data_IF_012090360780
#
_entry.id   IF_012090360780
#
_cell.length_a   1.000
_cell.length_b   1.000
_cell.length_c   1.000
_cell.angle_alpha   90.00
_cell.angle_beta   90.00
_cell.angle_gamma   90.00
#
_symmetry.space_group_name_H-M   'P 1'
#
loop_
_entity.id
_entity.type
_entity.pdbx_description
1 polymer ?
#
# COMPACT_ATOMS: atom_id res chain seq x y z
N UNK A 1 23.14 -19.82 1.85
CA UNK A 1 21.97 -20.76 1.07
C UNK A 1 21.23 -20.97 2.03
N UNK A 2 21.22 -21.93 2.88
CA UNK A 2 20.33 -22.30 3.66
C UNK A 2 20.15 -21.07 4.61
N UNK A 3 20.64 -20.09 4.89
CA UNK A 3 20.34 -18.70 5.62
C UNK A 3 19.02 -18.17 4.87
N UNK A 4 19.49 -17.98 3.58
CA UNK A 4 17.87 -17.25 2.83
C UNK A 4 16.91 -17.99 2.72
N UNK A 5 16.97 -19.50 2.51
CA UNK A 5 16.10 -20.73 2.60
C UNK A 5 15.27 -20.12 3.91
N UNK A 6 15.62 -19.89 4.92
CA UNK A 6 15.16 -19.86 6.49
C UNK A 6 14.65 -18.80 6.49
N UNK A 7 14.71 -17.70 5.74
CA UNK A 7 14.66 -16.13 6.02
C UNK A 7 13.12 -15.48 5.35
N UNK A 8 13.42 -16.54 4.33
CA UNK A 8 12.21 -16.51 2.56
C UNK A 8 10.71 -16.58 3.17
N UNK A 9 10.34 -17.28 4.18
CA UNK A 9 8.51 -17.61 5.22
C UNK A 9 8.95 -15.46 5.51
N UNK A 10 9.53 -15.81 6.35
CA UNK A 10 9.51 -14.21 6.40
C UNK A 10 9.19 -12.98 5.68
N UNK A 11 9.91 -12.80 4.60
CA UNK A 11 10.12 -11.67 3.54
C UNK A 11 8.52 -12.36 3.38
N UNK A 12 8.27 -13.26 2.25
CA UNK A 12 6.84 -13.57 2.45
C UNK A 12 5.43 -12.85 3.39
N UNK A 13 5.84 -12.91 4.44
CA UNK A 13 4.56 -13.06 5.64
C UNK A 13 4.63 -11.08 5.20
N UNK A 14 5.71 -10.78 5.50
CA UNK A 14 6.16 -8.80 5.14
C UNK A 14 5.45 -8.61 3.77
N UNK A 15 6.07 -9.71 2.66
CA UNK A 15 5.26 -9.30 1.37
C UNK A 15 4.11 -8.84 1.31
N UNK A 16 2.85 -9.99 2.41
CA UNK A 16 1.35 -9.82 1.98
C UNK A 16 0.82 -8.61 3.14
N UNK A 17 1.86 -8.30 4.26
CA UNK A 17 1.49 -7.33 5.06
C UNK A 17 1.13 -6.08 4.47
N UNK A 18 2.17 -5.57 4.05
CA UNK A 18 2.56 -4.23 3.00
C UNK A 18 2.22 -4.43 1.31
N UNK A 19 1.65 -5.65 0.69
CA UNK A 19 0.44 -5.74 -0.01
C UNK A 19 -0.98 -5.64 0.43
N UNK A 20 -0.91 -5.38 1.43
CA UNK A 20 -2.45 -4.93 1.75
C UNK A 20 -2.57 -3.74 1.98
N UNK A 21 -1.41 -3.07 2.36
CA UNK A 21 -0.69 -1.85 2.54
C UNK A 21 -1.00 -0.92 1.14
N UNK A 22 -0.50 -1.90 0.43
CA UNK A 22 -0.52 -1.53 -1.37
C UNK A 22 -1.90 -1.40 -2.03
N UNK A 23 -2.51 -2.37 -1.48
CA UNK A 23 -3.62 -2.12 -1.88
C UNK A 23 -4.82 -0.89 -1.84
N UNK A 24 -4.31 -0.49 -0.34
CA UNK A 24 -4.61 0.78 0.21
C UNK A 24 -4.21 1.93 -0.87
N UNK A 25 -2.96 2.14 -1.49
CA UNK A 25 -2.34 2.98 -2.73
C UNK A 25 -2.63 2.91 -3.81
N UNK A 26 -2.87 1.91 -3.60
CA UNK A 26 -3.22 1.13 -5.28
C UNK A 26 -5.15 2.07 -5.44
N UNK A 27 -5.75 2.54 -4.28
CA UNK A 27 -7.13 3.01 -4.56
C UNK A 27 -6.96 4.58 -4.74
N UNK A 28 -5.79 5.13 -3.53
CA UNK A 28 -5.67 6.44 -4.13
C UNK A 28 -4.77 6.82 -5.44
N UNK A 29 -3.55 5.84 -5.46
CA UNK A 29 -3.14 6.39 -6.85
C UNK A 29 -3.55 5.83 -7.99
N UNK A 30 -4.07 4.74 -8.37
CA UNK A 30 -4.56 4.19 -9.38
C UNK A 30 -6.33 4.31 -9.69
N UNK A 31 -6.63 3.92 -9.17
CA UNK A 31 -8.34 4.38 -9.08
C UNK A 31 -8.89 5.48 -9.07
N UNK A 32 -8.56 6.62 -8.00
CA UNK A 32 -8.52 7.97 -8.04
C UNK A 32 -7.92 9.18 -8.79
N UNK A 33 -6.77 8.34 -9.29
CA UNK A 33 -5.64 9.87 -9.37
C UNK A 33 -5.32 10.61 -8.52
N UNK A 34 -5.05 10.64 -7.09
CA UNK A 34 -4.87 11.57 -5.70
C UNK A 34 -3.57 10.74 -5.46
N UNK A 35 -2.27 11.57 -5.38
CA UNK A 35 -1.36 11.38 -4.47
C UNK A 35 -1.60 11.70 -3.17
N UNK A 36 -1.83 10.63 -2.08
CA UNK A 36 -1.83 10.78 -0.73
C UNK A 36 -0.92 10.26 0.17
N UNK A 37 -0.04 11.13 0.55
CA UNK A 37 1.15 10.84 1.34
C UNK A 37 0.52 10.65 2.89
N UNK A 38 -0.77 10.69 3.10
CA UNK A 38 -1.29 10.37 4.49
C UNK A 38 -0.63 8.75 5.07
N UNK A 39 -0.90 8.16 3.86
CA UNK A 39 -0.36 6.84 4.34
C UNK A 39 0.80 6.32 5.12
N UNK A 40 2.12 7.33 4.82
CA UNK A 40 2.99 7.12 5.67
C UNK A 40 2.68 6.98 7.56
N UNK A 41 1.59 8.20 8.02
CA UNK A 41 0.67 8.39 9.00
C UNK A 41 0.26 7.43 8.95
N UNK A 42 -0.81 7.27 8.41
CA UNK A 42 -2.10 6.02 8.81
C UNK A 42 -1.02 4.85 9.31
N UNK A 43 -0.30 4.22 8.46
CA UNK A 43 0.41 2.87 9.02
C UNK A 43 1.02 2.91 10.29
N UNK A 44 1.64 4.24 10.72
CA UNK A 44 2.02 4.10 11.64
C UNK A 44 1.25 4.33 12.79
N UNK A 45 -0.12 4.99 12.62
CA UNK A 45 -1.42 5.27 13.67
C UNK A 45 -1.97 3.73 14.05
N UNK A 46 -1.68 2.72 12.81
CA UNK A 46 -2.76 1.87 13.11
C UNK A 46 -1.38 1.02 13.79
N UNK A 47 -0.58 0.94 13.57
CA UNK A 47 0.08 -0.26 14.56
C UNK A 47 0.61 0.61 15.93
N UNK A 48 0.35 1.62 15.92
CA UNK A 48 0.68 2.77 17.80
C UNK A 48 -1.06 1.93 18.33
N UNK A 49 -1.80 2.44 17.95
CA UNK A 49 -3.36 2.04 18.07
C UNK A 49 -3.06 0.86 18.57
N UNK A 50 -2.92 -0.26 17.68
CA UNK A 50 -3.08 -1.23 18.07
C UNK A 50 -2.46 -2.10 19.22
N UNK A 51 -0.82 -1.60 19.33
CA UNK A 51 0.19 -1.84 20.43
C UNK A 51 -0.21 -1.37 21.80
N UNK A 52 -0.76 -0.15 21.48
CA UNK A 52 -1.23 0.57 23.18
C UNK A 52 -2.75 -0.35 23.81
N UNK A 53 -3.78 -0.80 22.64
CA UNK A 53 -4.79 -1.40 22.90
C UNK A 53 -4.25 -2.74 23.51
N UNK A 54 -3.66 -3.51 23.11
CA UNK A 54 -3.50 -5.13 23.13
C UNK A 54 -2.29 -4.41 24.52
N UNK A 55 -1.59 -3.75 24.91
CA UNK A 55 -1.04 -3.25 26.15
C UNK A 55 -1.92 -3.19 27.20
N UNK A 56 -3.28 -2.35 26.55
CA UNK A 56 -4.21 -2.25 28.01
C UNK A 56 -4.93 -3.27 27.73
N UNK A 57 -5.21 -4.80 27.72
CA UNK A 57 -5.63 -6.22 27.80
C UNK A 57 -7.09 -5.53 26.52
N UNK A 58 -7.36 -4.92 25.83
CA UNK A 58 -8.02 -5.30 24.43
C UNK A 58 -8.03 -6.62 23.77
N UNK A 59 -8.87 -7.12 23.89
CA UNK A 59 -9.24 -8.12 22.72
C UNK A 59 -8.29 -7.33 21.00
N UNK A 60 -7.40 -8.53 20.81
CA UNK A 60 -6.76 -8.10 19.19
C UNK A 60 -7.53 -7.93 18.19
N UNK A 61 -9.19 -8.66 17.71
CA UNK A 61 -9.88 -8.41 16.92
C UNK A 61 -10.52 -6.84 17.25
N UNK A 62 -10.92 -6.71 18.13
CA UNK A 62 -11.32 -5.19 18.54
C UNK A 62 -10.02 -4.13 17.91
N UNK A 63 -8.96 -4.79 18.48
CA UNK A 63 -7.70 -3.19 18.64
C UNK A 63 -7.64 -3.48 17.37
N UNK A 64 -7.40 -4.51 15.86
CA UNK A 64 -7.19 -4.31 14.76
C UNK A 64 -8.62 -3.48 14.15
N UNK A 65 -9.88 -3.64 14.36
CA UNK A 65 -10.92 -3.22 13.79
C UNK A 65 -10.80 -1.60 14.16
N UNK A 66 -10.68 -1.08 15.52
CA UNK A 66 -10.25 0.34 16.09
C UNK A 66 -9.10 0.57 15.24
N UNK A 67 -7.64 0.30 15.01
CA UNK A 67 -6.96 0.57 14.07
C UNK A 67 -7.04 0.94 12.92
N UNK A 68 -8.29 0.34 11.94
CA UNK A 68 -8.78 0.08 10.32
C UNK A 68 -9.65 1.39 11.07
N UNK A 69 -10.24 1.96 11.92
CA UNK A 69 -11.23 2.87 11.96
C UNK A 69 -10.61 4.37 12.24
N UNK A 70 -9.47 4.64 13.29
CA UNK A 70 -8.57 5.82 13.00
C UNK A 70 -8.04 6.05 11.80
N UNK A 71 -7.79 5.11 11.06
CA UNK A 71 -6.83 5.07 9.93
C UNK A 71 -8.13 5.53 8.89
N UNK A 72 -9.24 5.20 8.62
CA UNK A 72 -10.29 5.84 7.72
C UNK A 72 -11.00 7.34 8.44
N UNK A 73 -10.25 7.68 9.82
CA UNK A 73 -10.76 9.25 10.51
C UNK A 73 -9.72 10.28 9.76
N UNK A 74 -8.01 9.54 9.86
CA UNK A 74 -7.08 9.83 9.19
C UNK A 74 -6.93 10.53 7.72
N UNK A 75 -8.23 9.25 7.13
CA UNK A 75 -8.16 9.44 5.33
C UNK A 75 -9.10 10.75 5.12
N UNK A 76 -10.57 10.45 6.17
CA UNK A 76 -11.70 11.21 6.38
C UNK A 76 -10.97 13.15 6.26
N UNK A 77 -10.20 13.31 7.53
CA UNK A 77 -9.73 14.35 7.61
C UNK A 77 -8.58 15.13 6.24
N UNK A 78 -8.24 14.29 5.81
CA UNK A 78 -7.09 14.73 4.71
C UNK A 78 -7.77 14.90 3.64
N UNK A 79 -9.33 14.21 3.28
CA UNK A 79 -10.35 14.06 2.31
C UNK A 79 -11.03 15.72 2.63
N UNK A 80 -10.95 15.81 3.82
CA UNK A 80 -11.69 16.98 3.90
C UNK A 80 -11.05 18.22 3.79
N UNK A 81 -9.90 18.14 4.19
CA UNK A 81 -8.62 19.23 3.70
C UNK A 81 -8.19 19.62 2.56
N UNK A 82 -8.85 18.42 1.34
CA UNK A 82 -8.39 18.21 -0.09
C UNK A 82 -9.72 18.92 -0.44
N UNK A 83 -10.45 18.59 -0.22
CA UNK A 83 -12.03 19.04 -0.99
C UNK A 83 -12.37 19.82 -0.49
N UNK A 84 -12.69 20.62 0.73
CA UNK A 84 -13.56 21.36 1.51
C UNK A 84 -12.35 22.70 1.52
N UNK A 85 -11.56 22.60 2.04
CA UNK A 85 -10.43 23.75 1.84
C UNK A 85 -9.62 23.95 0.53
N UNK A 86 -10.15 23.17 -0.59
CA UNK A 86 -9.25 23.49 -1.48
C UNK A 86 -7.95 23.06 -1.61
N UNK A 87 -7.06 22.08 -0.30
CA UNK A 87 -5.53 22.25 -0.15
C UNK A 87 -5.26 21.43 -1.91
N UNK A 88 -4.36 21.17 -2.34
CA UNK A 88 -4.13 20.49 -2.74
C UNK A 88 -3.27 18.91 -1.97
N UNK A 89 -3.69 17.81 -2.75
CA UNK A 89 -3.64 16.66 -2.28
C UNK A 89 -2.28 15.90 -1.35
N UNK A 90 -1.14 16.42 -2.35
CA UNK A 90 0.03 16.10 -1.59
C UNK A 90 0.06 17.21 -0.32
N UNK A 91 0.02 18.36 -0.33
CA UNK A 91 -0.31 18.98 1.11
C UNK A 91 -1.23 18.49 2.46
N UNK A 92 -2.25 18.15 1.58
CA UNK A 92 -3.30 17.69 2.70
C UNK A 92 -2.82 16.24 3.68
N UNK A 93 -1.97 15.66 2.77
CA UNK A 93 -1.71 14.23 3.01
C UNK A 93 -0.23 14.58 3.78
N UNK A 94 0.45 15.42 3.76
CA UNK A 94 2.13 16.04 4.38
C UNK A 94 1.64 16.68 5.86
N UNK A 95 -0.28 17.70 5.81
CA UNK A 95 -0.63 18.15 7.12
C UNK A 95 -1.22 17.24 8.04
N UNK A 96 -1.72 16.19 7.48
CA UNK A 96 -2.35 15.51 8.60
C UNK A 96 -1.51 14.20 8.78
N UNK A 97 -0.42 13.64 8.36
CA UNK A 97 0.87 12.95 8.74
C UNK A 97 1.37 14.01 9.49
N UNK A 98 1.59 14.98 9.54
CA UNK A 98 2.76 15.61 10.66
C UNK A 98 1.73 15.69 12.12
N UNK A 99 0.42 15.77 11.88
CA UNK A 99 -0.69 16.11 12.64
C UNK A 99 -0.90 14.80 13.56
N UNK A 100 -0.70 12.97 12.63
CA UNK A 100 -0.84 11.91 13.16
C UNK A 100 0.63 11.41 14.17
N UNK A 101 1.52 12.15 13.57
CA UNK A 101 3.25 12.21 14.43
C UNK A 101 2.57 12.61 15.80
N UNK A 102 2.47 13.67 16.20
CA UNK A 102 1.95 14.06 17.27
C UNK A 102 0.88 13.65 17.87
N UNK A 103 -0.18 13.05 17.07
CA UNK A 103 -1.22 12.25 17.86
C UNK A 103 -0.58 11.21 18.32
N UNK A 104 0.44 10.36 17.56
CA UNK A 104 0.56 9.07 17.52
C UNK A 104 1.42 8.73 19.24
N UNK A 105 2.45 10.23 19.07
CA UNK A 105 3.67 10.45 20.55
C UNK A 105 2.60 10.59 21.75
N UNK A 106 1.29 11.22 21.46
CA UNK A 106 0.56 11.32 22.36
C UNK A 106 -0.21 10.00 23.33
N UNK A 107 -0.93 8.90 22.14
CA UNK A 107 -1.05 7.92 22.79
C UNK A 107 0.01 6.81 23.08
N UNK A 108 1.36 7.11 22.47
CA UNK A 108 2.16 6.31 23.32
C UNK A 108 2.92 6.43 24.26
N UNK A 109 2.09 7.57 24.91
CA UNK A 109 2.83 8.42 26.49
C UNK A 109 4.26 8.52 26.14
N UNK A 110 4.73 9.58 25.27
CA UNK A 110 5.60 10.24 24.57
C UNK A 110 6.71 8.67 24.06
N UNK A 111 6.45 7.24 24.57
CA UNK A 111 7.42 6.54 23.87
C UNK A 111 7.30 6.46 22.41
N UNK A 112 8.88 6.85 21.71
CA UNK A 112 9.17 6.24 20.28
C UNK A 112 8.33 4.82 19.73
N UNK A 113 8.46 3.79 20.42
CA UNK A 113 8.48 3.02 20.46
C UNK A 113 7.69 1.92 21.60
N UNK A 114 7.03 1.29 21.22
CA UNK A 114 5.53 0.54 21.74
C UNK A 114 5.48 -1.15 21.52
N UNK A 115 5.80 -1.55 22.77
CA UNK A 115 6.11 -3.18 22.32
C UNK A 115 4.63 -3.81 22.19
N UNK A 116 4.63 -4.73 21.26
CA UNK A 116 3.23 -5.49 21.63
C UNK A 116 3.36 -6.62 22.59
N UNK A 117 2.75 -6.22 23.86
CA UNK A 117 3.35 -7.62 24.97
C UNK A 117 3.26 -8.91 24.59
N UNK A 118 3.98 -9.55 24.87
CA UNK A 118 4.27 -11.18 25.24
C UNK A 118 3.35 -11.51 26.06
N UNK A 119 2.77 -11.01 27.26
CA UNK A 119 2.09 -11.28 28.10
C UNK A 119 0.75 -12.05 27.72
N UNK A 120 0.39 -12.01 26.75
CA UNK A 120 -0.89 -12.26 26.31
C UNK A 120 -0.61 -13.12 24.79
N UNK A 121 0.38 -13.83 24.95
CA UNK A 121 0.51 -14.68 23.55
C UNK A 121 -0.71 -15.49 22.54
N UNK A 122 -1.40 -16.01 23.93
CA UNK A 122 -2.69 -16.82 23.42
C UNK A 122 -3.48 -15.75 22.72
N UNK A 123 -3.39 -14.42 22.75
CA UNK A 123 -4.54 -13.09 22.01
C UNK A 123 -3.82 -12.78 20.24
N UNK A 124 -2.27 -13.20 20.73
CA UNK A 124 -1.88 -12.71 18.76
C UNK A 124 -1.71 -13.74 17.87
N UNK A 125 -2.69 -12.82 17.09
CA UNK A 125 -3.07 -13.35 15.65
C UNK A 125 -1.36 -13.64 14.78
N UNK A 126 -0.16 -12.73 14.47
CA UNK A 126 0.39 -12.99 14.28
C UNK A 126 1.85 -13.14 14.95
N UNK A 127 2.17 -13.81 14.42
CA UNK A 127 3.87 -13.78 15.46
C UNK A 127 5.48 -14.04 14.62
N UNK A 128 6.57 -13.34 14.47
CA UNK A 128 7.50 -13.78 14.04
C UNK A 128 8.13 -15.08 14.38
N UNK A 129 8.01 -16.06 15.17
CA UNK A 129 8.13 -16.81 15.79
C UNK A 129 7.35 -17.93 14.85
N UNK A 130 6.19 -18.03 14.11
CA UNK A 130 5.64 -18.80 13.81
C UNK A 130 5.13 -18.47 12.61
N UNK A 131 6.37 -18.53 11.57
CA UNK A 131 5.81 -18.39 10.19
C UNK A 131 5.05 -18.62 9.24
N UNK A 132 4.48 -19.93 9.47
CA UNK A 132 3.59 -20.63 8.88
C UNK A 132 1.91 -19.82 8.90
N UNK A 133 1.90 -20.19 10.05
CA UNK A 133 0.59 -19.28 10.59
C UNK A 133 0.46 -18.01 10.22
N UNK A 134 1.02 -17.05 10.74
CA UNK A 134 1.09 -15.80 10.36
C UNK A 134 1.24 -15.40 8.74
N UNK A 135 1.94 -16.33 8.47
CA UNK A 135 1.62 -16.32 5.97
C UNK A 135 -0.01 -16.56 5.89
N UNK A 136 -0.83 -17.66 6.85
CA UNK A 136 -1.75 -18.48 6.72
C UNK A 136 -2.97 -17.03 7.07
N UNK A 137 -2.62 -16.15 8.32
CA UNK A 137 -3.40 -15.06 8.92
C UNK A 137 -3.42 -14.11 7.84
N UNK A 138 -2.05 -13.74 7.59
CA UNK A 138 -2.31 -12.86 6.29
C UNK A 138 -2.69 -13.26 5.36
N UNK A 139 -2.56 -13.98 4.44
CA UNK A 139 -3.55 -14.60 3.67
C UNK A 139 -4.91 -14.42 3.53
N UNK A 140 -5.50 -15.16 4.65
CA UNK A 140 -6.52 -15.12 4.89
C UNK A 140 -7.42 -13.31 5.04
N UNK A 141 -6.34 -12.64 5.73
CA UNK A 141 -6.79 -10.92 5.89
C UNK A 141 -6.49 -10.10 4.20
N UNK A 142 -5.61 -10.49 3.54
CA UNK A 142 -5.40 -9.99 1.96
C UNK A 142 -7.03 -10.64 1.11
N UNK A 143 -7.12 -11.57 1.70
CA UNK A 143 -8.05 -12.19 0.88
C UNK A 143 -9.32 -11.57 1.06
N UNK A 144 -9.91 -11.82 2.17
CA UNK A 144 -10.71 -10.73 2.72
C UNK A 144 -11.15 -9.76 2.17
N UNK A 145 -9.74 -8.94 2.55
CA UNK A 145 -9.44 -7.47 1.66
C UNK A 145 -9.86 -7.42 -0.10
N UNK A 146 -9.88 -8.28 -0.43
CA UNK A 146 -9.49 -8.30 -1.97
C UNK A 146 -11.15 -9.06 -2.09
N UNK A 147 -11.66 -9.73 -1.21
CA UNK A 147 -13.28 -10.05 -1.67
C UNK A 147 -14.03 -8.57 -1.43
N UNK A 148 -13.91 -7.75 -0.21
CA UNK A 148 -14.88 -6.87 0.36
C UNK A 148 -14.39 -5.72 -0.78
N UNK A 149 -13.45 -5.69 -0.91
CA UNK A 149 -13.18 -4.44 -2.42
C UNK A 149 -13.77 -4.82 -3.82
N UNK A 150 -13.73 -5.80 -4.19
CA UNK A 150 -13.99 -6.81 -5.69
C UNK A 150 -15.73 -6.44 -5.08
N UNK A 151 -16.36 -6.74 -4.10
CA UNK A 151 -17.79 -6.68 -4.18
C UNK A 151 -17.77 -5.07 -4.12
N UNK A 152 -17.44 -4.39 -3.46
CA UNK A 152 -17.64 -2.54 -3.37
C UNK A 152 -17.61 -1.87 -4.55
N UNK A 153 -16.62 -2.50 -4.91
CA UNK A 153 -16.05 -1.82 -6.35
C UNK A 153 -16.87 -2.63 -7.79
N UNK A 154 -18.03 -3.97 -7.52
CA UNK A 154 -19.08 -4.03 -8.17
C UNK A 154 -19.94 -2.86 -8.06
N UNK A 155 -20.64 -2.50 -6.44
CA UNK A 155 -21.77 -1.51 -6.36
C UNK A 155 -21.36 -0.03 -7.23
N UNK A 156 -23.21 0.49 -7.44
CA UNK A 156 -22.90 2.03 -7.80
C UNK A 156 -22.19 2.80 -7.57
N UNK A 157 -22.00 3.01 -5.83
CA UNK A 157 -20.92 4.02 -5.19
C UNK A 157 -19.08 3.63 -5.91
N UNK A 158 -19.01 1.97 -5.87
CA UNK A 158 -17.48 2.02 -6.25
C UNK A 158 -17.32 2.24 -7.42
N UNK A 159 -18.36 1.85 -8.96
CA UNK A 159 -18.48 2.21 -10.17
C UNK A 159 -18.21 4.12 -10.23
N UNK A 160 -18.48 5.01 -9.13
CA UNK A 160 -18.65 6.23 -9.40
C UNK A 160 -17.50 6.95 -8.52
N UNK A 161 -16.81 6.11 -7.97
CA UNK A 161 -15.37 6.04 -7.22
C UNK A 161 -14.69 6.26 -8.37
N UNK A 162 -14.72 4.80 -9.16
CA UNK A 162 -13.64 4.53 -10.46
C UNK A 162 -14.49 5.77 -11.79
N UNK A 163 -15.40 6.09 -12.05
CA UNK A 163 -15.44 7.16 -13.04
C UNK A 163 -15.08 8.13 -12.34
N UNK A 164 -14.84 9.05 -11.24
CA UNK A 164 -14.39 10.16 -10.63
C UNK A 164 -12.49 10.30 -10.82
N UNK A 165 -12.25 9.15 -10.43
CA UNK A 165 -11.13 9.13 -11.02
C UNK A 165 -10.60 9.10 -12.47
N UNK A 166 -11.35 8.73 -13.20
CA UNK A 166 -11.06 8.34 -14.70
C UNK A 166 -11.38 10.26 -15.30
N UNK A 167 -12.20 10.60 -14.87
CA UNK A 167 -12.46 12.20 -15.38
C UNK A 167 -13.65 12.98 -14.64
N UNK A 168 -13.34 13.80 -13.73
CA UNK A 168 -13.95 14.34 -12.68
C UNK A 168 -15.01 15.46 -13.35
N UNK A 169 -14.70 16.28 -14.74
CA UNK A 169 -15.56 16.72 -15.18
C UNK A 169 -16.52 15.66 -15.56
N UNK A 170 -16.29 15.07 -16.13
CA UNK A 170 -17.38 14.27 -16.72
C UNK A 170 -18.02 13.44 -15.85
N UNK A 171 -17.77 13.24 -14.81
CA UNK A 171 -18.35 12.60 -13.53
C UNK A 171 -19.70 13.49 -13.15
N UNK A 172 -18.77 14.90 -13.33
CA UNK A 172 -19.89 16.36 -12.26
C UNK A 172 -20.80 16.33 -13.32
N UNK A 173 -20.67 16.63 -14.85
CA UNK A 173 -21.58 16.60 -15.50
C UNK A 173 -22.65 15.25 -15.72
N UNK A 174 -22.36 14.11 -15.14
CA UNK A 174 -23.47 12.71 -15.14
C UNK A 174 -24.03 13.63 -13.33
N UNK A 175 -23.91 14.03 -12.74
CA UNK A 175 -24.81 14.47 -11.14
C UNK A 175 -23.95 13.73 -10.39
N UNK A 176 -22.66 13.15 -10.54
CA UNK A 176 -21.78 12.34 -9.24
C UNK A 176 -21.00 13.53 -8.60
N UNK A 177 -21.27 13.28 -7.80
CA UNK A 177 -20.69 14.32 -5.91
C UNK A 177 -19.55 13.84 -5.81
N UNK A 178 -17.88 14.36 -6.51
CA UNK A 178 -16.81 13.97 -6.88
C UNK A 178 -16.22 14.08 -5.86
N UNK A 179 -16.79 15.11 -4.57
CA UNK A 179 -16.16 15.63 -3.73
C UNK A 179 -15.82 14.97 -2.85
N UNK A 180 -17.66 13.89 -2.53
CA UNK A 180 -17.69 12.36 -1.62
C UNK A 180 -17.15 11.44 -2.12
N UNK A 181 -16.83 11.02 -3.23
CA UNK A 181 -16.13 10.32 -3.44
C UNK A 181 -14.48 9.89 -3.63
N UNK A 182 -13.73 11.09 -3.58
CA UNK A 182 -12.67 11.60 -3.27
C UNK A 182 -12.25 11.27 -2.06
N UNK A 183 -13.47 11.68 -0.95
CA UNK A 183 -12.58 11.31 0.62
C UNK A 183 -13.78 10.09 0.85
N UNK A 184 -14.43 9.06 0.20
CA UNK A 184 -14.77 8.38 0.62
C UNK A 184 -13.50 7.27 0.26
N UNK A 185 -12.53 7.58 -1.09
CA UNK A 185 -11.71 6.82 -1.38
C UNK A 185 -10.61 6.46 -0.75
N UNK A 186 -10.50 8.00 -0.21
CA UNK A 186 -9.35 8.39 0.82
C UNK A 186 -9.66 7.62 2.47
N UNK A 187 -10.87 7.66 2.42
CA UNK A 187 -11.19 6.94 4.21
C UNK A 187 -11.03 5.61 3.71
N UNK A 188 -11.15 5.29 2.92
CA UNK A 188 -11.08 3.74 2.69
C UNK A 188 -9.66 2.98 2.32
N UNK A 189 -9.04 4.36 2.01
CA UNK A 189 -7.66 3.73 1.40
C UNK A 189 -6.67 3.78 3.12
N UNK A 190 -6.73 4.69 3.35
CA UNK A 190 -6.41 4.88 5.15
C UNK A 190 -6.25 3.69 6.11
N UNK A 191 -7.48 3.65 5.90
CA UNK A 191 -8.33 2.39 6.76
C UNK A 191 -7.53 1.25 6.62
N UNK A 192 -7.10 0.63 5.42
CA UNK A 192 -6.60 0.01 5.27
C UNK A 192 -5.24 -0.65 5.00
N UNK A 193 -4.22 0.87 4.95
CA UNK A 193 -3.17 1.38 5.59
C UNK A 193 -2.99 0.88 6.74
N UNK A 194 -3.75 1.34 7.92
CA UNK A 194 -3.74 1.13 9.18
C UNK A 194 -3.90 0.24 9.47
N UNK A 195 -4.72 -0.82 8.76
CA UNK A 195 -4.99 -2.04 8.83
C UNK A 195 -3.41 -2.63 8.56
N UNK A 196 -2.94 -2.95 7.62
CA UNK A 196 -1.47 -3.02 6.95
C UNK A 196 -0.86 -2.86 8.53
N UNK A 197 -0.47 -1.51 8.78
CA UNK A 197 0.34 -1.20 10.31
C UNK A 197 0.13 -1.80 11.35
N UNK A 198 -1.41 -2.35 11.88
CA UNK A 198 -1.46 -2.98 12.78
C UNK A 198 -1.05 -4.32 12.84
N UNK A 199 -1.23 -5.20 11.41
CA UNK A 199 -0.78 -6.34 11.32
C UNK A 199 0.91 -6.21 11.51
N UNK A 200 1.56 -5.43 10.45
CA UNK A 200 2.92 -5.13 11.00
C UNK A 200 3.70 -5.21 12.40
N UNK A 201 2.88 -4.05 12.95
CA UNK A 201 3.06 -3.70 14.62
C UNK A 201 3.19 -5.35 15.47
N UNK A 202 2.00 -6.04 15.29
CA UNK A 202 2.07 -7.61 15.59
C UNK A 202 3.09 -8.69 15.37
N UNK A 203 3.23 -8.44 13.73
CA UNK A 203 4.55 -9.33 13.22
C UNK A 203 5.85 -8.80 13.65
N UNK A 204 5.51 -7.77 13.93
CA UNK A 204 7.15 -7.49 14.33
C UNK A 204 6.93 -7.04 15.45
N UNK A 205 6.34 -7.51 16.61
CA UNK A 205 6.22 -7.51 18.13
C UNK A 205 6.53 -6.08 18.82
N UNK A 206 6.64 -4.74 18.06
CA UNK A 206 6.33 -3.96 18.10
C UNK A 206 5.58 -3.05 17.11
N UNK A 207 5.65 -1.64 18.07
CA UNK A 207 5.07 -0.38 17.01
C UNK A 207 5.98 0.91 17.84
N UNK A 208 6.68 1.24 15.72
CA UNK A 208 7.50 2.74 16.38
C UNK A 208 6.66 3.75 15.28
N UNK A 209 6.76 4.70 15.96
CA UNK A 209 6.25 6.19 15.61
C UNK A 209 6.61 6.34 14.22
N UNK A 210 8.22 5.98 13.63
CA UNK A 210 8.11 6.27 12.67
C UNK A 210 8.14 4.89 11.09
N UNK A 211 7.49 4.00 11.36
CA UNK A 211 7.52 2.61 10.97
C UNK A 211 7.28 2.87 9.82
N UNK A 212 5.90 3.76 9.51
CA UNK A 212 5.34 4.26 8.26
C UNK A 212 6.44 4.89 7.39
N UNK A 213 7.44 6.25 7.52
CA UNK A 213 8.10 6.61 7.08
C UNK A 213 8.60 5.90 5.94
N UNK A 214 8.28 6.28 4.52
CA UNK A 214 8.99 5.43 3.39
C UNK A 214 7.78 4.60 2.89
N UNK A 215 6.91 4.08 3.47
CA UNK A 215 5.11 3.48 3.19
C UNK A 215 5.01 3.78 2.16
N UNK A 216 4.77 4.80 1.60
CA UNK A 216 3.84 5.38 -0.23
C UNK A 216 4.85 4.84 -1.25
N UNK A 217 6.58 4.45 -1.54
CA UNK A 217 7.07 4.34 -1.77
C UNK A 217 7.37 2.71 -1.98
N UNK A 218 7.00 2.37 -0.63
CA UNK A 218 7.14 0.50 -1.00
C UNK A 218 5.90 0.37 -1.68
N UNK A 219 4.97 0.85 -1.29
CA UNK A 219 3.38 0.81 -1.79
C UNK A 219 3.31 1.02 -3.21
N UNK A 220 3.56 1.98 -4.29
CA UNK A 220 3.84 2.53 -5.44
C UNK A 220 4.47 1.46 -6.03
N UNK A 221 5.84 0.95 -5.37
CA UNK A 221 7.22 0.14 -6.13
C UNK A 221 5.96 -1.54 -5.90
N UNK A 222 5.35 -1.65 -5.10
CA UNK A 222 4.42 -3.17 -4.68
C UNK A 222 3.38 -3.33 -6.37
N UNK A 223 2.82 -1.61 -5.64
CA UNK A 223 1.62 -1.46 -6.94
C UNK A 223 1.98 -1.90 -8.44
N UNK A 224 3.08 -1.39 -9.45
CA UNK A 224 3.95 -0.94 -10.15
C UNK A 224 4.74 -2.52 -10.83
N UNK A 225 5.44 -3.14 -9.66
CA UNK A 225 6.04 -4.48 -10.05
C UNK A 225 4.70 -5.51 -10.37
N UNK A 226 3.49 -5.49 -9.57
CA UNK A 226 2.67 -6.13 -9.98
C UNK A 226 1.98 -6.00 -11.33
N UNK A 227 1.71 -5.11 -11.61
CA UNK A 227 1.27 -4.22 -12.87
C UNK A 227 1.91 -4.56 -13.97
N UNK A 228 3.64 -4.36 -14.05
CA UNK A 228 3.97 -4.69 -14.64
C UNK A 228 4.57 -6.51 -15.43
N UNK A 229 4.41 -7.29 -13.57
CA UNK A 229 4.19 -8.78 -14.04
C UNK A 229 3.23 -8.74 -14.48
N UNK A 230 2.12 -8.99 -13.87
CA UNK A 230 0.95 -9.32 -14.30
C UNK A 230 -0.30 -8.59 -15.07
N UNK A 231 -0.11 -7.58 -15.20
CA UNK A 231 -1.28 -6.66 -15.94
C UNK A 231 -1.50 -7.12 -16.88
N UNK A 232 -0.79 -7.70 -18.15
CA UNK A 232 -1.20 -8.26 -19.34
C UNK A 232 -1.84 -9.42 -19.66
N UNK A 233 -1.70 -10.38 -17.41
CA UNK A 233 -2.58 -11.75 -17.87
C UNK A 233 -3.95 -11.41 -17.17
N UNK A 234 -3.78 -10.43 -15.86
CA UNK A 234 -5.16 -10.05 -14.99
C UNK A 234 -5.49 -9.26 -15.55
N UNK A 235 -6.49 -9.43 -16.15
CA UNK A 235 -8.12 -8.84 -16.47
C UNK A 235 -8.98 -8.15 -15.39
N UNK A 236 -9.36 -9.17 -15.59
CA UNK A 236 -10.58 -8.92 -14.03
C UNK A 236 -9.96 -7.79 -12.47
N UNK A 237 -10.93 -7.00 -11.99
CA UNK A 237 -10.77 -5.81 -11.23
C UNK A 237 -9.91 -6.87 -9.54
N UNK A 238 -10.27 -7.94 -9.39
CA UNK A 238 -10.12 -9.09 -8.41
C UNK A 238 -8.82 -9.28 -8.37
N UNK A 239 -8.79 -9.66 -9.56
CA UNK A 239 -6.64 -10.34 -9.79
C UNK A 239 -5.66 -8.89 -10.08
N UNK A 240 -6.27 -7.86 -10.69
CA UNK A 240 -5.45 -6.49 -10.12
C UNK A 240 -4.77 -6.43 -8.91
N UNK A 241 -5.83 -6.63 -7.74
CA UNK A 241 -5.68 -6.47 -6.04
C UNK A 241 -4.80 -7.93 -5.97
N UNK A 242 -5.06 -9.33 -6.91
CA UNK A 242 -3.89 -10.06 -6.24
C UNK A 242 -2.59 -9.86 -6.91
N UNK A 243 -2.39 -9.00 -7.88
CA UNK A 243 -1.23 -8.81 -8.64
C UNK A 243 -0.45 -7.56 -7.83
N UNK A 244 -1.37 -6.40 -7.22
CA UNK A 244 -0.83 -5.75 -6.24
C UNK A 244 0.05 -6.43 -4.99
N UNK A 245 -0.61 -7.49 -4.04
CA UNK A 245 0.04 -8.05 -3.14
C UNK A 245 0.96 -9.12 -3.87
N UNK A 246 1.33 -9.78 -4.70
CA UNK A 246 1.91 -10.33 -5.26
C UNK A 246 2.92 -9.14 -5.60
N UNK A 247 2.75 -8.20 -5.87
CA UNK A 247 4.43 -7.27 -6.67
C UNK A 247 5.01 -6.78 -5.07
N UNK A 248 3.75 -6.60 -3.77
CA UNK A 248 4.46 -6.52 -2.45
C UNK A 248 5.21 -8.18 -1.83
N UNK A 249 5.06 -8.96 -2.16
CA UNK A 249 5.83 -10.32 -2.08
C UNK A 249 6.78 -10.50 -2.90
N UNK A 250 7.11 -9.96 -4.14
CA UNK A 250 8.54 -10.02 -4.88
C UNK A 250 9.20 -8.99 -4.36
N UNK A 251 8.75 -7.85 -4.21
CA UNK A 251 9.50 -6.48 -3.33
C UNK A 251 10.34 -6.91 -2.16
N UNK A 252 9.82 -7.38 -1.74
CA UNK A 252 10.46 -8.16 0.05
C UNK A 252 10.86 -9.29 -0.44
N UNK A 253 10.69 -10.19 -1.31
CA UNK A 253 11.96 -11.21 -2.05
C UNK A 253 13.23 -10.81 -2.22
N UNK A 254 13.49 -9.49 -3.14
CA UNK A 254 14.25 -8.97 -3.56
C UNK A 254 14.75 -8.34 -2.86
N UNK A 255 14.10 -7.53 -1.17
CA UNK A 255 14.99 -6.69 -0.56
C UNK A 255 15.47 -8.35 0.60
N UNK A 256 15.29 -9.33 1.28
CA UNK A 256 15.51 -10.25 1.15
C UNK A 256 16.72 -10.85 0.68
N UNK A 257 16.84 -11.25 -0.37
CA UNK A 257 18.10 -11.31 -1.34
C UNK A 257 19.28 -10.39 -0.95
N UNK A 258 18.72 -9.16 -0.90
CA UNK A 258 19.89 -8.04 -0.89
C UNK A 258 20.43 -7.87 -0.15
N UNK A 259 19.70 -8.13 1.34
CA UNK A 259 20.25 -8.19 2.37
C UNK A 259 20.84 -9.40 2.97
N UNK A 260 20.72 -10.39 1.84
CA UNK A 260 21.48 -12.07 1.96
C UNK A 260 23.22 -11.63 1.51
N UNK A 261 23.36 -10.47 0.29
CA UNK A 261 24.06 -10.72 -0.53
C UNK A 261 25.26 -9.53 0.33
N UNK A 262 24.83 -9.32 1.92
CA UNK A 262 25.66 -8.65 2.78
C UNK A 262 25.68 -7.11 2.90
N UNK A 263 24.59 -6.64 2.33
CA UNK A 263 24.23 -4.84 2.19
C UNK A 263 23.95 -4.85 4.02
N UNK A 264 24.20 -3.60 4.32
CA UNK A 264 23.63 -3.07 5.77
C UNK A 264 22.17 -3.16 5.76
N UNK A 265 22.07 -3.25 6.49
CA UNK A 265 20.41 -2.65 6.92
C UNK A 265 20.31 -1.34 6.95
N UNK A 266 21.09 -0.41 6.76
CA UNK A 266 20.95 1.24 6.80
C UNK A 266 21.02 1.54 5.49
N UNK A 267 21.49 0.69 4.10
CA UNK A 267 21.19 1.12 2.98
C UNK A 267 20.15 0.34 2.65
N UNK A 268 19.27 -0.09 2.98
CA UNK A 268 17.69 -0.74 2.36
C UNK A 268 16.89 0.31 2.10
N UNK A 269 16.89 1.37 2.41
CA UNK A 269 16.14 2.57 2.09
C UNK A 269 17.12 3.13 0.25
N UNK A 270 18.15 3.17 0.35
CA UNK A 270 18.90 3.52 -0.63
C UNK A 270 18.38 2.53 -1.98
N UNK A 271 18.65 1.38 -1.76
CA UNK A 271 18.18 0.39 -2.72
C UNK A 271 17.06 0.11 -2.92
N UNK A 272 15.79 0.72 -1.91
CA UNK A 272 14.83 0.40 -2.22
C UNK A 272 14.07 1.73 -3.03
N UNK A 273 14.51 2.67 -2.81
CA UNK A 273 14.67 4.15 -3.73
C UNK A 273 15.29 3.49 -5.25
N UNK A 274 15.96 2.51 -5.29
CA UNK A 274 16.74 2.23 -6.35
C UNK A 274 16.41 1.27 -7.41
N UNK A 275 15.29 0.06 -6.58
CA UNK A 275 14.86 -0.52 -7.05
C UNK A 275 13.25 -0.07 -6.97
N UNK A 276 12.52 1.03 -6.55
CA UNK A 276 11.71 1.36 -7.16
C UNK A 276 11.71 2.34 -8.56
N UNK A 277 13.01 2.87 -8.91
CA UNK A 277 13.45 4.09 -9.83
C UNK A 277 13.08 3.15 -10.89
N UNK A 278 14.00 2.14 -11.04
CA UNK A 278 13.90 0.77 -11.79
C UNK A 278 12.86 1.05 -12.57
N UNK A 279 11.95 -0.33 -11.30
CA UNK A 279 10.75 -0.40 -11.89
C UNK A 279 9.97 0.45 -12.63
N UNK A 280 9.56 2.21 -11.75
CA UNK A 280 8.99 3.23 -12.51
C UNK A 280 9.37 3.48 -13.96
N UNK A 281 10.82 3.28 -14.25
CA UNK A 281 11.60 3.75 -15.58
C UNK A 281 11.34 2.81 -16.61
N UNK A 282 10.81 1.29 -16.04
CA UNK A 282 10.29 0.65 -17.34
C UNK A 282 9.18 0.55 -17.94
N UNK A 283 8.14 1.24 -17.94
CA UNK A 283 7.32 1.44 -18.56
C UNK A 283 7.49 2.54 -19.70
N UNK A 284 8.22 3.53 -19.38
CA UNK A 284 8.69 4.13 -20.15
C UNK A 284 9.86 3.93 -21.12
N UNK A 285 10.83 3.26 -20.62
CA UNK A 285 11.56 2.24 -21.25
C UNK A 285 11.12 1.68 -22.70
N UNK A 286 10.28 0.79 -22.18
CA UNK A 286 9.22 -0.42 -23.36
C UNK A 286 8.35 0.68 -24.60
N UNK A 287 7.83 1.70 -23.82
CA UNK A 287 7.06 2.75 -24.79
C UNK A 287 8.18 3.14 -25.87
N UNK A 288 8.87 3.65 -25.38
CA UNK A 288 10.44 4.22 -26.20
C UNK A 288 10.59 3.01 -27.35
N UNK A 289 11.21 2.14 -26.59
CA UNK A 289 11.79 1.29 -27.61
C UNK A 289 10.84 0.46 -28.41
N UNK A 290 9.40 0.40 -28.14
CA UNK A 290 8.26 0.31 -29.34
C UNK A 290 8.04 1.19 -30.43
N UNK A 291 8.22 2.59 -30.10
CA UNK A 291 8.33 3.75 -30.40
C UNK A 291 9.33 3.50 -31.83
N UNK A 292 10.80 3.61 -31.09
CA UNK A 292 12.01 3.37 -31.92
C UNK A 292 11.87 2.07 -33.44
N UNK A 293 11.18 0.65 -32.78
CA UNK A 293 11.01 -0.22 -33.49
C UNK A 293 10.07 -0.14 -34.45
N UNK A 294 8.38 0.72 -34.37
CA UNK A 294 7.63 1.00 -35.43
C UNK A 294 8.29 1.98 -36.40
N UNK A 295 9.03 3.21 -35.92
CA UNK A 295 9.62 3.79 -36.83
C UNK A 295 10.54 3.37 -37.72
N UNK A 296 11.17 2.12 -37.30
CA UNK A 296 12.13 1.74 -37.84
C UNK A 296 11.38 0.80 -39.27
N UNK A 297 9.91 0.25 -38.69
CA UNK A 297 9.44 -0.50 -39.58
C UNK A 297 8.92 -0.07 -40.62
N UNK A 298 8.11 1.37 -40.22
CA UNK A 298 7.26 2.16 -41.32
C UNK A 298 8.86 2.89 -42.04
N UNK A 299 9.88 3.09 -42.20
CA UNK A 299 11.30 3.67 -42.66
C UNK A 299 11.83 2.46 -43.72
N UNK A 300 11.56 1.18 -43.15
CA UNK A 300 11.62 0.19 -44.46
C UNK A 300 10.84 -0.08 -45.27
N UNK A 301 9.38 0.08 -45.01
CA UNK A 301 8.15 -0.22 -45.98
C UNK A 301 8.31 1.16 -46.90
N UNK A 302 8.63 2.04 -46.55
CA UNK A 302 8.67 3.29 -47.22
C UNK A 302 10.15 3.18 -48.42
N UNK A 303 11.02 2.75 -48.00
CA UNK A 303 12.21 1.91 -49.11
C UNK A 303 12.00 1.18 -50.16
N UNK A 304 11.31 0.30 -49.79
CA UNK A 304 10.30 -0.90 -50.47
C UNK A 304 8.99 -0.53 -51.66
N UNK A 305 8.67 0.54 -51.30
CA UNK A 305 7.94 1.27 -51.98
C UNK A 305 8.41 2.54 -53.08
N UNK A 306 9.64 2.88 -52.93
CA UNK A 306 9.95 3.80 -53.87
C UNK A 306 11.30 2.94 -54.74
N UNK A 307 11.47 1.66 -54.81
CA UNK A 307 12.43 0.78 -55.77
C UNK A 307 11.21 -0.10 -56.42
N UNK A 308 9.89 -0.08 -56.68
CA UNK A 308 8.97 -0.86 -57.02
C UNK A 308 8.47 0.55 -57.62
#
# INVERSE_FOLDING_TARGET
>A
MASLLASMPGAIAYGIIWGIMAIGVYITFRILDVADLTVDGSMATGGIVLAVLVKNGTNIYLAVAIAFIVGCLAGLITGIFHTFFGIPAILAGILTQLSLYSINLRISNKNSNVPVSARNIENILLTSGDNVKSIIVCVIFAAVTIAVLYWFFGTEVGSSVRATGCNQAMSRANGINTKFNIIFGLVLSNGLVALSGALYAQYQGFADINMGRGAIVIGLAAVIVGEVIFGKIFHNFALKLVAVVCGGIIYYIVQNIVVWLGLDANDLKLLSAVVVAIFLGLPYWQKQAKSKFGMKQSKNKKGENVNA
#
